data_IF_388097730786
#
_entry.id   IF_388097730786
#
_cell.length_a   1.000
_cell.length_b   1.000
_cell.length_c   1.000
_cell.angle_alpha   90.00
_cell.angle_beta   90.00
_cell.angle_gamma   90.00
#
_symmetry.space_group_name_H-M   'P 1'
#
loop_
_entity.id
_entity.type
_entity.pdbx_description
1 polymer ?
#
# COMPACT_ATOMS: atom_id res chain seq x y z
N UNK A 1 29.06 -29.73 -26.05
CA UNK A 1 27.95 -29.20 -25.63
C UNK A 1 28.07 -28.40 -23.67
N UNK A 2 29.26 -28.89 -23.07
CA UNK A 2 29.88 -28.42 -22.32
C UNK A 2 29.92 -27.01 -21.95
N UNK A 3 30.44 -26.01 -23.22
CA UNK A 3 30.81 -24.84 -23.48
C UNK A 3 29.78 -23.85 -23.35
N UNK A 4 28.53 -24.74 -24.57
CA UNK A 4 27.66 -23.82 -24.56
C UNK A 4 26.45 -23.66 -23.00
N UNK A 5 26.58 -24.79 -22.64
CA UNK A 5 25.64 -25.03 -21.15
C UNK A 5 26.73 -23.41 -20.11
N UNK A 6 28.25 -23.44 -20.32
CA UNK A 6 28.57 -22.67 -19.41
C UNK A 6 28.59 -21.48 -19.71
N UNK A 7 28.10 -20.88 -21.09
CA UNK A 7 28.06 -19.59 -21.70
C UNK A 7 26.59 -19.15 -20.98
N UNK A 8 25.74 -20.12 -21.70
CA UNK A 8 24.41 -20.02 -21.00
C UNK A 8 24.44 -19.39 -19.45
N UNK A 9 24.81 -20.73 -18.66
CA UNK A 9 24.98 -19.72 -17.33
C UNK A 9 25.74 -18.76 -16.81
N UNK A 10 26.72 -18.42 -17.49
CA UNK A 10 27.46 -16.86 -17.42
C UNK A 10 26.27 -15.74 -18.17
N UNK A 11 26.02 -16.42 -18.82
CA UNK A 11 25.14 -15.44 -19.23
C UNK A 11 23.87 -14.94 -18.57
N UNK A 12 23.00 -16.21 -17.70
CA UNK A 12 21.97 -16.23 -16.73
C UNK A 12 22.46 -15.34 -15.74
N UNK A 13 23.24 -15.55 -15.12
CA UNK A 13 24.24 -15.34 -14.02
C UNK A 13 24.80 -13.57 -13.93
N UNK A 14 24.51 -13.09 -14.97
CA UNK A 14 24.96 -11.71 -15.20
C UNK A 14 23.83 -10.94 -15.33
N UNK A 15 22.78 -11.41 -16.34
CA UNK A 15 21.52 -10.85 -16.45
C UNK A 15 20.67 -10.45 -15.01
N UNK A 16 20.75 -11.60 -13.86
CA UNK A 16 19.97 -11.94 -12.52
C UNK A 16 21.07 -10.80 -11.69
N UNK A 17 22.28 -10.90 -12.27
CA UNK A 17 22.84 -9.50 -11.27
C UNK A 17 22.62 -8.49 -11.50
N UNK A 18 22.30 -8.01 -12.96
CA UNK A 18 22.37 -6.92 -13.81
C UNK A 18 20.97 -6.18 -13.31
N UNK A 19 19.72 -6.97 -13.41
CA UNK A 19 18.48 -6.61 -12.76
C UNK A 19 18.33 -6.27 -11.33
N UNK A 20 19.11 -7.22 -10.39
CA UNK A 20 19.36 -7.14 -8.79
C UNK A 20 19.81 -5.61 -8.62
N UNK A 21 20.96 -5.10 -9.55
CA UNK A 21 21.66 -4.16 -9.35
C UNK A 21 20.85 -2.71 -9.81
N UNK A 22 20.33 -3.00 -10.46
CA UNK A 22 19.12 -1.55 -11.20
C UNK A 22 18.36 -1.54 -10.45
N UNK A 23 17.59 -2.27 -9.60
CA UNK A 23 16.50 -2.21 -8.68
C UNK A 23 16.79 -1.89 -7.32
N UNK A 24 17.93 -2.07 -6.73
CA UNK A 24 19.03 -1.14 -5.64
C UNK A 24 19.33 -0.70 -5.91
N UNK A 25 19.73 0.05 -7.38
CA UNK A 25 20.10 1.73 -7.26
C UNK A 25 18.66 2.48 -7.76
N UNK A 26 17.74 2.14 -8.44
CA UNK A 26 16.10 2.75 -8.32
C UNK A 26 15.79 2.76 -6.87
N UNK A 27 15.75 1.91 -5.98
CA UNK A 27 15.48 1.94 -4.48
C UNK A 27 16.09 3.23 -4.09
N UNK A 28 17.40 2.97 -4.12
CA UNK A 28 18.36 4.11 -3.16
C UNK A 28 18.52 5.44 -3.75
N UNK A 29 18.16 5.27 -5.30
CA UNK A 29 17.70 7.12 -5.66
C UNK A 29 16.39 7.69 -4.96
N UNK A 30 15.87 6.94 -5.09
CA UNK A 30 14.29 7.28 -4.68
C UNK A 30 14.18 7.77 -2.96
N UNK A 31 15.10 6.84 -1.83
CA UNK A 31 15.33 6.87 -0.63
C UNK A 31 15.77 8.14 -0.42
N UNK A 32 17.03 8.38 -1.42
CA UNK A 32 17.82 9.60 -1.38
C UNK A 32 16.70 11.28 -2.03
N UNK A 33 15.82 10.97 -2.70
CA UNK A 33 15.18 12.24 -3.22
C UNK A 33 14.16 12.10 -2.15
N UNK A 34 13.43 11.09 -1.59
CA UNK A 34 12.32 11.54 -0.48
C UNK A 34 13.06 12.09 0.98
N UNK A 35 14.22 11.52 1.53
CA UNK A 35 14.84 12.43 2.37
C UNK A 35 14.72 13.61 2.40
N UNK A 36 15.67 13.64 0.41
CA UNK A 36 15.61 15.63 0.57
C UNK A 36 14.69 16.27 0.42
N UNK A 37 13.25 15.94 0.18
CA UNK A 37 12.13 16.38 0.22
C UNK A 37 11.75 16.46 1.91
N UNK A 38 11.96 15.59 2.19
CA UNK A 38 11.58 15.74 3.92
C UNK A 38 11.99 16.75 4.68
N UNK A 39 13.66 16.97 4.78
CA UNK A 39 14.54 17.52 4.86
C UNK A 39 14.05 19.27 4.13
N UNK A 40 13.70 19.90 3.10
CA UNK A 40 12.93 20.42 3.06
C UNK A 40 11.92 20.81 3.74
N UNK A 41 10.44 19.95 3.67
CA UNK A 41 9.81 19.91 4.47
C UNK A 41 9.86 20.60 5.93
N UNK A 42 10.55 19.78 6.55
CA UNK A 42 11.12 20.47 7.84
C UNK A 42 11.36 21.37 8.00
N UNK A 43 12.24 21.67 7.51
CA UNK A 43 12.88 22.92 7.40
C UNK A 43 11.50 24.04 6.71
N UNK A 44 11.09 24.08 5.32
CA UNK A 44 9.89 25.28 5.60
C UNK A 44 8.63 24.97 7.08
N UNK A 45 8.52 24.16 7.79
CA UNK A 45 7.69 23.80 8.65
C UNK A 45 7.77 25.07 9.80
N UNK A 46 9.33 24.71 9.83
CA UNK A 46 9.98 25.01 11.21
C UNK A 46 10.31 26.51 11.32
N UNK A 47 10.72 27.05 9.95
CA UNK A 47 9.85 28.88 9.82
C UNK A 47 8.81 29.01 9.89
N UNK A 48 7.98 28.40 9.12
CA UNK A 48 6.91 29.15 9.28
C UNK A 48 6.49 28.96 11.12
N UNK A 49 6.33 27.89 11.43
CA UNK A 49 6.09 28.41 13.08
C UNK A 49 6.61 28.81 13.75
N UNK A 50 8.32 29.48 13.42
CA UNK A 50 8.61 30.46 13.90
C UNK A 50 8.02 31.85 13.62
N UNK A 51 7.80 31.90 12.57
CA UNK A 51 7.28 33.50 11.73
C UNK A 51 5.98 33.62 12.31
N UNK A 52 5.31 32.70 13.12
CA UNK A 52 3.57 33.05 13.74
C UNK A 52 3.40 33.69 15.08
N UNK A 53 3.03 34.54 15.01
CA UNK A 53 2.94 35.76 15.96
C UNK A 53 2.47 34.82 17.51
N UNK A 54 2.71 35.44 18.87
CA UNK A 54 2.47 34.98 20.03
C UNK A 54 0.87 34.56 20.52
N UNK A 55 -0.02 35.61 19.46
CA UNK A 55 -1.55 35.55 19.49
C UNK A 55 -2.28 34.17 18.89
N UNK A 56 -1.28 33.58 18.24
CA UNK A 56 -1.31 32.08 17.53
C UNK A 56 -1.66 31.39 18.32
N UNK A 57 -0.56 30.97 19.32
CA UNK A 57 -0.32 30.23 20.33
C UNK A 57 -1.19 30.61 21.27
N UNK A 58 -1.89 31.58 21.94
CA UNK A 58 -2.72 31.80 22.86
C UNK A 58 -3.94 31.65 21.89
N UNK A 59 -4.46 31.40 21.02
CA UNK A 59 -5.66 30.38 20.72
C UNK A 59 -5.81 29.20 20.25
N UNK A 60 -4.50 28.68 20.99
CA UNK A 60 -4.72 27.08 21.00
C UNK A 60 -5.03 26.86 22.10
N UNK A 61 -6.22 27.11 22.25
CA UNK A 61 -6.25 26.81 24.00
C UNK A 61 -6.00 25.61 24.66
N UNK A 62 -5.67 26.17 26.68
CA UNK A 62 -5.72 24.89 27.33
C UNK A 62 -4.75 23.50 27.27
N UNK A 63 -4.51 23.29 26.23
CA UNK A 63 -4.02 21.81 26.48
C UNK A 63 -2.69 21.37 25.82
N UNK A 64 -2.58 21.92 24.54
CA UNK A 64 -0.85 22.00 23.95
C UNK A 64 -0.45 22.52 24.00
N UNK A 65 0.77 22.64 23.93
CA UNK A 65 2.23 23.33 24.27
C UNK A 65 2.80 22.98 22.79
N UNK A 66 3.29 24.37 22.43
CA UNK A 66 3.82 24.50 21.11
C UNK A 66 4.88 23.43 20.83
N UNK A 67 4.93 22.73 21.37
CA UNK A 67 5.66 21.43 21.70
C UNK A 67 5.17 20.18 20.87
N UNK A 68 3.84 19.86 21.47
CA UNK A 68 3.03 18.90 20.84
C UNK A 68 2.42 18.73 19.40
N UNK A 69 2.43 20.06 19.22
CA UNK A 69 2.03 20.42 17.74
C UNK A 69 3.00 20.46 17.00
N UNK A 70 4.61 20.96 17.06
CA UNK A 70 5.86 20.97 16.61
C UNK A 70 6.14 19.18 16.65
N UNK A 71 5.69 18.29 17.91
CA UNK A 71 6.36 17.11 17.25
C UNK A 71 5.12 16.62 16.63
N UNK A 72 3.78 16.27 16.83
CA UNK A 72 2.80 15.77 16.08
C UNK A 72 3.24 16.41 14.69
N UNK A 73 3.65 17.34 14.72
CA UNK A 73 4.15 17.41 12.91
C UNK A 73 5.12 17.02 12.46
N UNK A 74 6.33 16.82 13.04
CA UNK A 74 7.57 16.02 13.04
C UNK A 74 7.06 14.35 12.51
N UNK A 75 6.09 13.73 13.29
CA UNK A 75 5.47 12.37 13.11
C UNK A 75 4.87 12.08 12.06
N UNK A 76 3.91 12.94 11.81
CA UNK A 76 3.51 13.23 10.54
C UNK A 76 3.81 12.91 9.39
N UNK A 77 4.83 14.30 9.83
CA UNK A 77 5.88 14.57 8.26
C UNK A 77 6.98 13.07 8.26
N UNK A 78 7.48 12.54 9.31
CA UNK A 78 7.85 11.01 9.55
C UNK A 78 6.97 9.92 8.84
N UNK A 79 6.01 9.93 8.98
CA UNK A 79 4.66 8.88 8.26
C UNK A 79 4.88 8.88 6.83
N UNK A 80 4.38 10.64 6.35
CA UNK A 80 4.40 11.10 5.30
C UNK A 80 5.80 10.39 4.42
N UNK A 81 7.10 10.63 5.12
CA UNK A 81 8.39 10.31 4.48
C UNK A 81 8.37 8.83 4.31
N UNK A 82 7.64 7.69 5.41
CA UNK A 82 7.78 6.31 5.21
C UNK A 82 7.12 5.77 3.84
N UNK A 83 5.58 6.82 3.76
CA UNK A 83 4.71 6.36 2.86
C UNK A 83 5.44 6.24 1.51
N UNK A 84 5.76 7.58 1.53
CA UNK A 84 6.63 8.02 -0.16
C UNK A 84 7.71 7.59 -0.53
N UNK A 85 8.42 7.28 0.62
CA UNK A 85 9.88 6.17 -0.02
C UNK A 85 9.33 4.89 0.12
N UNK A 86 8.37 4.26 0.16
CA UNK A 86 8.36 2.78 -0.01
C UNK A 86 6.98 2.25 -0.88
N UNK A 87 5.94 3.51 -0.65
CA UNK A 87 4.72 3.05 -1.35
C UNK A 87 4.72 3.75 -2.47
N UNK A 88 5.69 4.74 -2.79
CA UNK A 88 4.85 5.65 -4.24
C UNK A 88 5.93 4.93 -5.25
N UNK A 89 7.29 4.18 -4.99
CA UNK A 89 7.95 3.49 -5.89
C UNK A 89 7.49 1.87 -6.93
N UNK A 90 6.79 1.62 -5.46
CA UNK A 90 5.94 0.28 -5.63
C UNK A 90 4.87 1.13 -6.48
N UNK A 91 4.29 2.43 -6.09
CA UNK A 91 2.91 2.43 -6.94
C UNK A 91 3.41 2.54 -8.78
N UNK A 92 4.35 3.04 -8.58
CA UNK A 92 4.91 3.66 -10.39
C UNK A 92 5.18 2.86 -11.03
N UNK A 93 6.09 1.50 -10.09
CA UNK A 93 6.89 0.00 -10.74
C UNK A 93 5.48 -0.48 -10.93
N UNK A 94 4.34 -0.28 -10.36
CA UNK A 94 3.46 -1.82 -10.55
C UNK A 94 2.22 -0.59 -12.21
N UNK A 95 2.31 0.66 -12.01
CA UNK A 95 1.49 1.14 -13.25
C UNK A 95 2.70 1.09 -14.17
N UNK A 96 4.10 1.04 -14.01
CA UNK A 96 4.68 0.92 -15.56
C UNK A 96 4.38 -0.55 -16.07
N UNK A 97 4.70 -1.60 -14.94
CA UNK A 97 4.39 -3.15 -15.52
C UNK A 97 3.15 -3.15 -16.15
N UNK A 98 2.07 -2.91 -15.37
CA UNK A 98 0.61 -2.84 -16.07
C UNK A 98 0.96 -2.29 -17.80
N UNK A 99 1.17 -1.51 -17.71
CA UNK A 99 1.37 -0.70 -19.49
C UNK A 99 1.74 -1.21 -19.81
N UNK A 100 3.39 -1.54 -19.58
CA UNK A 100 4.43 -2.48 -20.49
C UNK A 100 3.92 -3.37 -20.99
N UNK A 101 3.45 -4.68 -19.71
CA UNK A 101 2.67 -6.02 -20.08
C UNK A 101 1.24 -5.60 -20.86
N UNK A 102 0.67 -4.84 -21.05
CA UNK A 102 -0.67 -4.62 -22.12
C UNK A 102 -0.01 -4.88 -23.44
N UNK A 103 0.93 -3.31 -23.78
CA UNK A 103 1.53 -3.22 -24.68
C UNK A 103 2.46 -4.52 -25.56
N UNK A 104 2.76 -5.28 -24.63
CA UNK A 104 3.91 -6.22 -24.91
C UNK A 104 2.77 -7.75 -25.25
N UNK A 105 1.95 -7.48 -24.91
CA UNK A 105 0.56 -8.45 -24.99
C UNK A 105 -0.37 -8.59 -26.17
N UNK A 106 -0.28 -6.99 -26.39
CA UNK A 106 -1.16 -6.80 -27.98
C UNK A 106 0.00 -6.79 -29.07
N UNK A 107 0.96 -6.83 -28.80
CA UNK A 107 2.02 -6.80 -29.84
C UNK A 107 2.20 -8.46 -30.45
N UNK A 108 2.32 -9.22 -29.62
CA UNK A 108 2.70 -10.70 -29.66
C UNK A 108 1.14 -11.26 -30.64
N UNK A 109 -0.03 -10.92 -29.51
CA UNK A 109 -1.46 -11.72 -29.62
C UNK A 109 -2.45 -10.99 -29.45
N UNK A 110 -3.05 -9.91 -30.15
CA UNK A 110 -3.92 -9.22 -30.16
C UNK A 110 -5.27 -9.73 -30.53
N UNK A 111 -5.51 -11.16 -30.76
CA UNK A 111 -6.46 -12.02 -29.82
C UNK A 111 -7.05 -12.63 -29.09
N UNK A 112 -5.97 -12.57 -28.20
CA UNK A 112 -5.99 -13.17 -26.84
C UNK A 112 -6.45 -11.99 -25.84
N UNK A 113 -5.82 -10.55 -26.24
CA UNK A 113 -6.00 -9.73 -24.90
C UNK A 113 -7.71 -9.31 -25.36
N UNK A 114 -7.92 -9.21 -26.54
CA UNK A 114 -9.43 -8.90 -26.76
C UNK A 114 -10.57 -10.20 -26.00
N UNK A 115 -10.13 -11.56 -25.73
CA UNK A 115 -10.89 -11.92 -24.91
C UNK A 115 -10.33 -11.72 -23.36
N UNK A 116 -9.38 -11.52 -23.00
CA UNK A 116 -9.39 -11.16 -21.46
C UNK A 116 -9.70 -10.54 -21.01
N UNK A 117 -9.44 -9.16 -21.73
CA UNK A 117 -9.91 -7.57 -21.12
C UNK A 117 -11.94 -8.33 -21.11
N UNK A 118 -13.17 -9.00 -21.53
CA UNK A 118 -13.95 -9.09 -21.05
C UNK A 118 -14.13 -10.03 -19.60
N UNK A 119 -13.06 -10.89 -19.58
CA UNK A 119 -12.72 -12.18 -18.79
C UNK A 119 -12.50 -11.48 -17.63
N UNK A 120 -12.02 -10.43 -17.47
CA UNK A 120 -11.18 -9.83 -16.27
C UNK A 120 -11.83 -8.88 -15.91
N UNK A 121 -12.98 -8.19 -16.76
CA UNK A 121 -14.33 -7.33 -16.09
C UNK A 121 -15.25 -7.47 -15.12
N UNK A 122 -15.69 -8.56 -15.00
CA UNK A 122 -16.05 -9.15 -13.55
C UNK A 122 -15.37 -8.98 -12.27
N UNK A 123 -13.66 -9.26 -12.35
CA UNK A 123 -12.68 -9.20 -11.04
C UNK A 123 -12.66 -7.55 -10.66
N UNK A 124 -12.92 -6.71 -11.49
CA UNK A 124 -12.39 -5.04 -10.63
C UNK A 124 -13.50 -4.23 -10.05
N UNK A 125 -14.94 -5.00 -10.47
CA UNK A 125 -16.09 -4.21 -9.71
C UNK A 125 -15.85 -4.81 -8.40
N UNK A 126 -15.86 -5.83 -7.67
CA UNK A 126 -15.67 -5.85 -6.55
C UNK A 126 -14.39 -5.89 -5.73
N UNK A 127 -13.42 -5.06 -6.66
CA UNK A 127 -12.01 -4.83 -6.20
C UNK A 127 -12.24 -3.35 -5.58
N UNK A 128 -13.42 -2.51 -6.61
CA UNK A 128 -13.28 -1.19 -6.43
C UNK A 128 -14.11 -1.03 -5.34
N UNK A 129 -15.60 -1.86 -4.98
CA UNK A 129 -16.47 -1.91 -3.98
C UNK A 129 -15.67 -2.51 -2.74
N UNK A 130 -15.08 -3.41 -2.26
CA UNK A 130 -14.18 -3.74 -1.29
C UNK A 130 -13.05 -2.84 -0.98
N UNK A 131 -12.60 -1.81 -1.92
CA UNK A 131 -11.40 -1.14 -2.00
C UNK A 131 -12.44 0.17 -0.56
N UNK A 132 -13.26 0.54 -1.33
CA UNK A 132 -14.36 1.84 -0.65
C UNK A 132 -14.81 1.57 0.57
N UNK A 133 -15.41 0.20 0.52
CA UNK A 133 -15.60 0.35 2.23
C UNK A 133 -14.67 -0.14 3.20
N UNK A 134 -13.39 -0.76 2.47
CA UNK A 134 -12.45 -1.03 3.84
C UNK A 134 -11.57 0.57 4.14
N UNK A 135 -11.60 1.58 3.17
CA UNK A 135 -11.19 3.18 3.19
C UNK A 135 -12.06 3.50 4.03
N UNK A 136 -13.47 3.41 4.20
CA UNK A 136 -14.50 4.40 5.20
C UNK A 136 -14.37 3.30 6.50
N UNK A 137 -14.53 1.88 6.82
CA UNK A 137 -13.95 1.79 8.10
C UNK A 137 -12.27 1.86 8.68
N UNK A 138 -11.62 1.69 7.63
CA UNK A 138 -10.34 2.79 8.44
C UNK A 138 -10.44 3.89 8.60
N UNK A 139 -11.32 4.65 8.20
CA UNK A 139 -11.30 6.33 8.74
C UNK A 139 -12.01 6.23 9.99
N UNK A 140 -12.72 5.32 10.10
CA UNK A 140 -14.01 4.99 11.64
C UNK A 140 -13.11 4.64 12.70
N UNK A 141 -11.93 3.54 12.25
CA UNK A 141 -11.11 3.00 13.03
C UNK A 141 -9.97 4.43 13.20
N UNK A 142 -9.31 4.88 12.41
CA UNK A 142 -8.36 5.85 12.81
C UNK A 142 -9.53 7.11 14.17
N UNK A 143 -10.50 7.16 13.57
CA UNK A 143 -11.28 8.62 14.69
C UNK A 143 -11.35 7.21 15.73
N UNK A 144 -11.88 6.69 16.39
CA UNK A 144 -12.37 5.71 17.50
C UNK A 144 -10.68 5.73 18.20
N UNK A 145 -9.66 5.34 17.19
CA UNK A 145 -8.04 5.06 17.90
C UNK A 145 -8.09 6.51 18.33
N UNK A 146 -7.85 7.86 17.95
CA UNK A 146 -7.94 8.99 18.33
C UNK A 146 -8.45 9.41 20.14
N UNK A 147 -9.35 8.72 19.80
CA UNK A 147 -10.76 8.74 21.15
C UNK A 147 -9.82 8.16 22.57
N UNK A 148 -9.79 6.96 22.13
CA UNK A 148 -9.08 5.78 23.13
C UNK A 148 -7.70 6.71 23.33
N UNK A 149 -6.97 7.05 22.49
CA UNK A 149 -5.19 7.92 22.55
C UNK A 149 -5.83 9.37 23.27
N UNK A 150 -6.54 10.08 22.94
CA UNK A 150 -7.16 11.48 24.11
C UNK A 150 -7.22 10.61 25.48
N UNK A 151 -8.09 9.48 25.69
CA UNK A 151 -7.97 9.25 27.48
C UNK A 151 -7.58 9.01 27.85
N UNK A 152 -6.07 7.88 26.91
CA UNK A 152 -4.92 7.88 27.60
C UNK A 152 -3.79 9.02 27.92
N UNK A 153 -3.77 9.55 27.16
CA UNK A 153 -3.05 10.76 27.27
C UNK A 153 -3.25 11.69 28.44
N UNK A 154 -4.45 11.80 28.77
CA UNK A 154 -5.29 12.56 29.91
C UNK A 154 -4.85 11.57 31.03
N UNK A 155 -4.74 10.35 30.99
CA UNK A 155 -4.74 9.70 32.00
C UNK A 155 -3.09 9.56 32.46
N UNK A 156 -2.11 9.69 31.48
CA UNK A 156 -0.67 9.88 31.79
C UNK A 156 -0.35 11.35 31.99
N UNK A 157 -1.02 12.41 31.10
CA UNK A 157 -0.81 13.67 32.10
C UNK A 157 -1.09 14.19 33.58
N UNK A 158 -1.96 13.47 33.71
CA UNK A 158 -2.68 13.53 35.13
C UNK A 158 -2.24 12.48 36.27
N UNK A 159 -1.38 11.73 35.80
CA UNK A 159 -0.90 10.62 36.79
C UNK A 159 -1.44 10.33 38.12
N UNK A 160 -0.41 11.31 38.91
CA UNK A 160 -0.02 11.44 40.18
C UNK A 160 -1.75 12.22 40.79
N UNK A 161 -2.73 12.53 39.85
CA UNK A 161 -3.55 13.14 40.71
C UNK A 161 -4.59 11.70 40.69
N UNK A 162 -4.72 11.18 39.34
CA UNK A 162 -5.13 9.48 39.25
C UNK A 162 -5.14 8.74 40.36
N UNK A 163 -3.89 8.64 40.76
CA UNK A 163 -3.07 7.68 41.58
C UNK A 163 -4.09 8.28 43.12
N UNK A 164 -3.72 9.82 43.41
CA UNK A 164 -4.01 10.19 44.36
C UNK A 164 -5.25 10.17 44.84
N UNK A 165 -6.51 10.34 43.86
CA UNK A 165 -7.99 9.94 44.20
C UNK A 165 -8.55 9.33 43.57
N UNK A 166 -7.75 8.03 43.89
CA UNK A 166 -7.74 6.33 43.57
C UNK A 166 -9.09 6.19 42.20
N UNK A 167 -8.75 7.27 40.89
CA UNK A 167 -9.49 7.54 39.95
C UNK A 167 -9.12 5.95 38.60
N UNK A 168 -8.82 5.28 39.16
CA UNK A 168 -7.72 4.40 38.33
C UNK A 168 -8.95 3.42 37.99
N UNK A 169 -10.14 2.96 38.50
CA UNK A 169 -10.91 2.13 37.97
C UNK A 169 -11.98 2.79 36.91
N UNK A 170 -12.38 4.02 37.52
CA UNK A 170 -12.62 4.81 36.31
C UNK A 170 -12.71 5.34 34.86
N UNK A 171 -11.30 5.71 35.00
CA UNK A 171 -10.08 5.46 33.77
C UNK A 171 -10.26 4.23 32.83
N UNK A 172 -9.87 3.23 33.47
CA UNK A 172 -10.04 1.78 33.15
C UNK A 172 -11.18 1.82 32.52
N UNK A 173 -12.57 1.87 33.16
CA UNK A 173 -13.77 1.91 32.81
C UNK A 173 -13.98 2.36 31.31
N UNK A 174 -13.48 3.87 31.21
CA UNK A 174 -13.99 4.26 30.52
C UNK A 174 -13.05 4.33 29.48
N UNK A 175 -11.70 3.48 29.43
CA UNK A 175 -10.86 3.19 28.09
C UNK A 175 -11.47 2.02 27.45
N UNK A 176 -11.96 0.99 28.58
CA UNK A 176 -12.15 -0.06 27.99
C UNK A 176 -13.97 -0.11 26.96
N UNK A 177 -14.49 1.03 27.24
CA UNK A 177 -16.06 1.26 26.76
C UNK A 177 -15.19 1.90 25.52
N UNK A 178 -14.22 2.78 25.61
CA UNK A 178 -13.87 3.14 24.18
C UNK A 178 -13.29 2.48 23.04
N UNK A 179 -12.57 1.23 23.72
CA UNK A 179 -11.88 -0.06 23.28
C UNK A 179 -12.62 -0.66 22.22
N UNK A 180 -13.82 -1.00 23.09
CA UNK A 180 -14.80 -1.79 22.36
C UNK A 180 -15.26 -1.25 21.35
N UNK A 181 -15.84 -0.45 21.31
CA UNK A 181 -16.03 0.19 20.09
C UNK A 181 -15.04 0.35 18.90
N UNK A 182 -13.85 0.26 19.39
CA UNK A 182 -12.90 0.28 18.13
C UNK A 182 -12.62 -1.38 17.91
N UNK A 183 -12.95 -2.19 18.85
CA UNK A 183 -12.70 -3.65 18.94
C UNK A 183 -13.85 -4.35 17.09
N UNK A 184 -14.70 -3.72 17.29
CA UNK A 184 -16.50 -4.05 16.56
C UNK A 184 -15.66 -3.81 15.12
N UNK A 185 -15.51 -2.52 14.91
CA UNK A 185 -15.09 -1.63 13.91
C UNK A 185 -14.36 -2.75 13.51
N UNK A 186 -12.65 -3.22 14.02
CA UNK A 186 -12.06 -4.04 13.68
C UNK A 186 -12.36 -5.34 13.44
N UNK A 187 -13.61 -5.97 14.23
CA UNK A 187 -13.62 -7.69 13.40
C UNK A 187 -15.18 -7.24 12.22
N UNK A 188 -15.60 -5.72 12.16
CA UNK A 188 -16.21 -5.98 10.67
C UNK A 188 -14.70 -5.49 9.44
N UNK A 189 -14.09 -5.24 9.80
CA UNK A 189 -12.29 -4.89 8.90
C UNK A 189 -11.72 -6.34 8.41
N UNK A 190 -12.14 -7.51 9.21
CA UNK A 190 -11.68 -8.57 9.17
C UNK A 190 -12.14 -9.15 8.27
N UNK A 191 -13.59 -9.01 8.50
CA UNK A 191 -14.39 -10.03 7.78
C UNK A 191 -14.67 -9.35 6.10
N UNK A 192 -14.67 -7.93 5.81
CA UNK A 192 -13.81 -7.47 4.36
C UNK A 192 -12.81 -7.82 4.06
N UNK A 193 -11.54 -8.03 4.79
CA UNK A 193 -10.23 -8.57 3.99
C UNK A 193 -10.50 -9.61 3.78
N UNK A 194 -11.34 -10.50 4.71
CA UNK A 194 -11.15 -11.92 4.81
C UNK A 194 -12.46 -12.36 3.25
N UNK A 195 -13.26 -11.10 2.90
CA UNK A 195 -14.09 -11.42 1.66
C UNK A 195 -12.73 -11.20 0.16
N UNK A 196 -11.82 -9.82 0.17
CA UNK A 196 -11.04 -9.51 -0.50
C UNK A 196 -9.82 -11.51 -0.92
N UNK A 197 -9.64 -11.42 0.04
CA UNK A 197 -8.93 -12.42 0.12
C UNK A 197 -9.56 -13.44 -0.81
N UNK A 198 -10.70 -14.57 -0.18
CA UNK A 198 -11.83 -15.22 -1.12
C UNK A 198 -11.92 -14.75 -2.55
N UNK A 199 -12.35 -13.72 -2.47
CA UNK A 199 -12.24 -13.06 -4.17
C UNK A 199 -10.61 -13.64 -4.46
N UNK A 200 -9.61 -13.53 -4.20
CA UNK A 200 -8.88 -13.90 -5.15
C UNK A 200 -8.58 -15.22 -5.59
N UNK A 201 -9.63 -16.22 -4.67
CA UNK A 201 -9.65 -17.55 -5.97
C UNK A 201 -10.43 -17.40 -7.12
N UNK A 202 -11.09 -16.26 -7.47
CA UNK A 202 -12.06 -15.97 -8.44
C UNK A 202 -10.69 -15.86 -9.87
N UNK A 203 -9.27 -15.06 -9.11
CA UNK A 203 -8.37 -15.35 -10.00
C UNK A 203 -8.17 -16.16 -10.74
N UNK A 204 -7.41 -17.12 -10.08
CA UNK A 204 -6.92 -18.57 -10.53
C UNK A 204 -8.36 -19.59 -11.83
N UNK A 205 -9.19 -19.18 -11.17
CA UNK A 205 -10.40 -19.59 -12.05
C UNK A 205 -10.33 -18.82 -13.49
N UNK A 206 -9.80 -17.46 -13.30
CA UNK A 206 -9.52 -16.95 -14.96
C UNK A 206 -8.61 -17.36 -15.52
N UNK A 207 -7.28 -17.50 -14.52
CA UNK A 207 -6.10 -18.08 -15.03
C UNK A 207 -6.52 -19.35 -16.03
N UNK A 208 -7.25 -20.68 -15.00
CA UNK A 208 -7.37 -21.62 -15.60
C UNK A 208 -8.61 -21.90 -17.28
N UNK A 209 -9.28 -20.53 -16.67
CA UNK A 209 -9.89 -20.10 -18.56
C UNK A 209 -9.17 -19.97 -19.79
N UNK A 210 -8.06 -18.36 -19.14
CA UNK A 210 -7.44 -18.15 -19.94
C UNK A 210 -6.23 -19.44 -20.63
N UNK A 211 -5.39 -20.30 -19.51
CA UNK A 211 -5.02 -21.73 -20.23
C UNK A 211 -5.37 -22.36 -21.33
N UNK A 212 -6.43 -22.50 -20.97
CA UNK A 212 -7.33 -23.32 -21.82
C UNK A 212 -7.50 -22.52 -23.26
N UNK A 213 -7.89 -21.27 -22.97
CA UNK A 213 -8.23 -20.81 -23.92
C UNK A 213 -6.90 -20.36 -24.87
N UNK A 214 -5.66 -19.98 -24.85
CA UNK A 214 -4.52 -20.42 -24.90
C UNK A 214 -3.93 -22.05 -25.77
N UNK A 215 -4.47 -23.11 -25.11
CA UNK A 215 -4.09 -24.52 -25.65
C UNK A 215 -5.18 -24.11 -27.29
N UNK A 216 -6.31 -23.63 -26.93
CA UNK A 216 -7.42 -23.96 -28.19
C UNK A 216 -6.40 -23.08 -28.94
N UNK A 217 -5.98 -22.00 -28.73
CA UNK A 217 -4.59 -20.92 -30.15
C UNK A 217 -4.49 -21.91 -30.86
N UNK A 218 -3.49 -22.49 -30.10
CA UNK A 218 -2.25 -22.65 -30.70
C UNK A 218 -2.75 -23.82 -31.20
N UNK A 219 -3.71 -24.74 -31.09
CA UNK A 219 -4.09 -25.92 -31.48
C UNK A 219 -4.99 -25.75 -33.44
N UNK A 220 -6.15 -25.30 -33.11
CA UNK A 220 -6.86 -24.20 -33.95
C UNK A 220 -6.13 -23.68 -35.09
N UNK A 221 -5.31 -22.55 -34.41
CA UNK A 221 -4.85 -21.04 -35.24
C UNK A 221 -3.72 -21.32 -35.66
N UNK A 222 -3.09 -22.77 -34.89
CA UNK A 222 -1.60 -22.71 -35.22
C UNK A 222 -0.65 -21.21 -35.10
N UNK A 223 -1.41 -20.74 -33.92
CA UNK A 223 -0.81 -19.61 -33.29
C UNK A 223 0.54 -20.43 -33.13
N UNK A 224 2.09 -19.31 -33.38
CA UNK A 224 3.33 -19.63 -32.52
C UNK A 224 3.11 -19.94 -31.06
N UNK A 225 3.32 -20.97 -30.20
CA UNK A 225 3.16 -21.40 -28.94
C UNK A 225 4.11 -20.40 -28.02
N UNK A 226 5.45 -20.13 -28.36
CA UNK A 226 6.14 -19.01 -27.63
C UNK A 226 5.49 -17.63 -27.10
N UNK A 227 4.81 -17.36 -28.54
CA UNK A 227 4.12 -15.75 -28.28
C UNK A 227 3.05 -16.05 -27.22
N UNK A 228 1.78 -17.41 -28.07
CA UNK A 228 1.10 -16.58 -26.90
C UNK A 228 1.09 -17.36 -25.14
N UNK A 229 2.02 -17.82 -24.82
CA UNK A 229 2.39 -18.41 -24.01
C UNK A 229 3.50 -16.92 -23.36
N UNK A 230 3.84 -16.14 -24.11
CA UNK A 230 4.65 -14.92 -23.27
C UNK A 230 3.21 -13.76 -23.10
N UNK A 231 2.78 -14.14 -24.27
CA UNK A 231 1.15 -13.14 -23.77
C UNK A 231 0.80 -13.11 -22.78
N UNK A 232 0.24 -14.72 -22.67
CA UNK A 232 -0.42 -15.00 -21.28
C UNK A 232 0.48 -14.75 -19.65
N UNK A 233 1.36 -14.79 -20.16
CA UNK A 233 1.99 -14.44 -18.66
C UNK A 233 2.41 -13.22 -18.42
N UNK A 234 2.21 -12.23 -19.83
CA UNK A 234 2.09 -10.86 -19.42
C UNK A 234 0.36 -10.27 -18.99
N UNK A 235 -0.37 -10.96 -19.32
CA UNK A 235 -1.98 -10.63 -18.58
C UNK A 235 -2.06 -11.02 -17.17
N UNK A 236 -1.27 -11.76 -17.24
CA UNK A 236 -1.37 -13.08 -15.77
C UNK A 236 -0.33 -11.49 -14.61
N UNK A 237 0.85 -11.33 -15.19
CA UNK A 237 1.86 -10.81 -14.74
C UNK A 237 0.74 -9.04 -14.12
N UNK A 238 -0.25 -8.63 -15.26
CA UNK A 238 -1.25 -7.97 -14.69
C UNK A 238 -2.13 -7.63 -13.91
N UNK A 239 -2.41 -8.77 -13.40
CA UNK A 239 -3.59 -9.20 -12.41
C UNK A 239 -2.89 -9.03 -11.01
N UNK A 240 -1.53 -9.79 -10.93
CA UNK A 240 -1.07 -9.24 -9.61
C UNK A 240 -1.08 -7.94 -9.02
#
# INVERSE_FOLDING_TARGET
MISIRLVMGFLKTNVYRFSHMFFKITRLCWARTVERQTSRLRKKYLRAVLRQFASFFDKLDGTSTTYQITESFLADSLTIQGVFSEQLPNFLMNVSTFLSSEVVALYLCWRLVVVAIPALSPLIIPRIINGKMLAEIRKKIIVSYRAIGSITEQAFSSIRTVYSCGGETEMKRSYLEALEQSLDLGIKQRHIKGYVIRSIGIAFAVWSFQAKYDNILVIEKGAIGGDVFTAGVCIVVRGL
#
